data_IF_195142756548
#
_entry.id   IF_195142756548
#
_cell.length_a   1.000
_cell.length_b   1.000
_cell.length_c   1.000
_cell.angle_alpha   90.00
_cell.angle_beta   90.00
_cell.angle_gamma   90.00
#
_symmetry.space_group_name_H-M   'P 1'
#
loop_
_entity.id
_entity.type
_entity.pdbx_description
1 polymer ?
#
# COMPACT_ATOMS: atom_id res chain seq x y z
N UNK A 1 -23.74 26.30 18.53
CA UNK A 1 -23.86 25.13 18.24
C UNK A 1 -24.52 24.26 17.19
N UNK A 2 -23.85 24.45 16.01
CA UNK A 2 -24.54 23.92 14.92
C UNK A 2 -24.23 22.73 14.63
N UNK A 3 -25.27 21.59 14.77
CA UNK A 3 -25.43 20.01 14.34
C UNK A 3 -25.48 20.17 13.01
N UNK A 4 -24.52 20.26 12.24
CA UNK A 4 -24.77 19.74 10.96
C UNK A 4 -25.09 18.36 10.71
N UNK A 5 -26.20 17.90 11.29
CA UNK A 5 -26.80 16.24 10.66
C UNK A 5 -26.57 16.13 8.84
N UNK A 6 -25.38 15.47 8.97
CA UNK A 6 -25.03 15.30 7.89
C UNK A 6 -25.90 13.63 7.21
N UNK A 7 -27.04 14.27 6.67
CA UNK A 7 -27.51 13.34 5.80
C UNK A 7 -26.93 12.96 4.81
N UNK A 8 -25.76 12.08 5.05
CA UNK A 8 -25.32 11.09 4.08
C UNK A 8 -26.38 10.34 3.71
N UNK A 9 -26.24 9.85 2.68
CA UNK A 9 -26.92 8.50 1.53
C UNK A 9 -26.13 7.30 1.74
N UNK A 10 -25.05 7.17 2.71
CA UNK A 10 -24.04 5.92 3.06
C UNK A 10 -22.71 6.20 3.45
N UNK A 11 -21.82 5.30 3.41
CA UNK A 11 -20.39 5.38 4.13
C UNK A 11 -19.70 6.01 2.60
N UNK A 12 -18.76 7.36 3.18
CA UNK A 12 -18.12 7.89 2.59
C UNK A 12 -18.48 9.03 1.98
N UNK A 13 -17.96 9.37 0.27
CA UNK A 13 -18.68 10.83 -0.32
C UNK A 13 -18.84 10.20 -1.58
N UNK A 14 -19.70 10.82 -2.23
CA UNK A 14 -20.52 10.72 -3.49
C UNK A 14 -19.57 10.89 -4.62
N UNK A 15 -18.22 11.50 -4.61
CA UNK A 15 -17.29 11.33 -5.75
C UNK A 15 -15.60 11.67 -5.07
N UNK A 16 -14.77 11.77 -5.48
CA UNK A 16 -13.40 11.64 -5.31
C UNK A 16 -13.18 13.26 -4.81
N UNK A 17 -13.71 13.93 -5.95
CA UNK A 17 -13.52 15.70 -5.49
C UNK A 17 -14.54 16.06 -4.47
N UNK A 18 -15.85 15.55 -4.37
CA UNK A 18 -16.65 15.76 -3.23
C UNK A 18 -15.64 15.55 -1.90
N UNK A 19 -15.10 14.31 -1.58
CA UNK A 19 -14.06 13.99 -0.58
C UNK A 19 -12.53 14.96 -0.72
N UNK A 20 -12.53 15.48 -1.64
CA UNK A 20 -11.79 16.36 -1.93
C UNK A 20 -11.81 17.76 -1.29
N UNK A 21 -12.69 18.23 -1.48
CA UNK A 21 -13.16 19.69 -1.28
C UNK A 21 -14.10 19.76 0.01
N UNK A 22 -14.72 18.97 0.76
CA UNK A 22 -15.92 18.72 1.23
C UNK A 22 -15.24 17.97 2.36
N UNK A 23 -14.16 16.90 2.59
CA UNK A 23 -14.02 15.88 3.37
C UNK A 23 -13.29 17.19 4.64
N UNK A 24 -13.82 16.37 5.94
CA UNK A 24 -13.11 17.24 7.17
C UNK A 24 -11.72 16.75 7.44
N UNK A 25 -11.00 18.08 8.31
CA UNK A 25 -9.47 17.41 8.69
C UNK A 25 -9.52 16.38 9.36
N UNK A 26 -8.66 15.23 9.43
CA UNK A 26 -8.33 14.23 10.03
C UNK A 26 -8.21 14.64 11.62
N UNK A 27 -8.85 13.85 12.67
CA UNK A 27 -7.91 13.93 13.82
C UNK A 27 -7.81 13.20 14.66
N UNK A 28 -7.54 12.03 14.00
CA UNK A 28 -7.21 10.68 14.50
C UNK A 28 -6.52 9.79 13.15
N UNK A 29 -5.66 8.83 13.61
CA UNK A 29 -4.69 8.19 12.87
C UNK A 29 -4.87 6.82 13.40
N UNK A 30 -5.53 6.07 12.93
CA UNK A 30 -5.02 3.95 12.71
C UNK A 30 -4.03 3.98 12.37
N UNK A 31 -2.76 2.96 13.29
CA UNK A 31 -1.36 2.46 12.98
C UNK A 31 -1.22 1.60 13.31
N UNK A 32 -1.41 0.60 11.48
CA UNK A 32 -1.09 -0.67 12.09
C UNK A 32 0.33 -0.92 12.30
N UNK A 33 0.81 -1.97 13.09
CA UNK A 33 1.66 -2.20 13.97
C UNK A 33 2.09 -3.57 14.14
N UNK A 34 3.51 -3.80 13.98
CA UNK A 34 3.87 -5.35 14.16
C UNK A 34 5.21 -5.25 15.17
N UNK A 35 4.48 -6.25 16.71
CA UNK A 35 5.07 -6.40 17.47
C UNK A 35 6.25 -7.14 17.66
N UNK A 36 7.24 -6.79 18.02
CA UNK A 36 8.24 -7.95 17.67
C UNK A 36 8.67 -8.77 18.98
N UNK A 37 7.72 -8.82 19.74
CA UNK A 37 7.52 -9.85 20.87
C UNK A 37 6.17 -11.21 21.47
N UNK A 38 6.67 -12.01 21.40
CA UNK A 38 5.78 -13.01 21.73
C UNK A 38 5.34 -12.95 22.98
N UNK A 39 4.07 -12.20 22.47
CA UNK A 39 3.04 -12.00 24.05
C UNK A 39 1.89 -12.88 24.33
N UNK A 40 1.82 -13.68 23.12
CA UNK A 40 0.51 -13.97 22.86
C UNK A 40 0.73 -16.02 22.56
N UNK A 41 2.12 -16.30 22.51
CA UNK A 41 2.28 -17.78 22.43
C UNK A 41 1.92 -18.22 20.23
N UNK A 42 2.00 -16.96 19.97
CA UNK A 42 1.45 -16.91 18.39
C UNK A 42 3.09 -16.43 18.22
N UNK A 43 3.37 -17.60 17.13
CA UNK A 43 5.13 -17.28 16.86
C UNK A 43 4.94 -16.49 15.76
N UNK A 44 5.77 -15.17 15.58
CA UNK A 44 5.86 -14.15 14.40
C UNK A 44 4.77 -13.97 13.10
N UNK A 45 3.96 -13.25 13.47
CA UNK A 45 2.84 -12.72 12.88
C UNK A 45 2.68 -11.40 12.59
N UNK A 46 2.09 -10.80 11.22
CA UNK A 46 2.23 -9.77 10.67
C UNK A 46 1.10 -9.21 10.45
N UNK A 47 0.29 -8.21 11.24
CA UNK A 47 -0.43 -7.10 10.44
C UNK A 47 0.09 -6.47 9.70
N UNK A 48 -0.16 -6.33 8.40
CA UNK A 48 0.43 -5.66 7.14
C UNK A 48 -0.09 -4.78 6.73
N UNK A 49 -1.29 -5.35 5.85
CA UNK A 49 -2.40 -4.03 5.49
C UNK A 49 -3.58 -4.06 6.05
N UNK A 50 -4.69 -3.21 5.91
CA UNK A 50 -5.76 -3.03 6.63
C UNK A 50 -6.76 -2.45 5.27
N UNK A 51 -8.08 -2.18 5.76
CA UNK A 51 -9.08 -2.24 4.53
C UNK A 51 -10.55 -1.67 5.45
N UNK A 52 -11.58 -0.38 4.82
CA UNK A 52 -12.95 -0.54 5.58
C UNK A 52 -13.64 -2.03 5.12
N UNK A 53 -14.48 -2.35 6.13
CA UNK A 53 -15.85 -2.95 5.67
C UNK A 53 -16.58 -2.63 4.48
N UNK A 54 -16.60 -1.10 4.33
CA UNK A 54 -17.30 -0.29 3.42
C UNK A 54 -16.37 0.66 3.26
N UNK A 55 -16.29 1.29 1.69
CA UNK A 55 -15.63 2.34 1.62
C UNK A 55 -17.23 3.42 0.36
N UNK A 56 -16.58 4.27 -0.45
CA UNK A 56 -17.65 4.96 -1.32
C UNK A 56 -18.07 3.96 -2.04
N UNK A 57 -17.70 2.97 -2.66
CA UNK A 57 -18.37 2.58 -3.46
C UNK A 57 -19.80 1.95 -2.65
N UNK A 58 -20.10 1.97 -1.68
CA UNK A 58 -21.37 1.96 -1.21
C UNK A 58 -22.15 3.22 -0.94
N UNK A 59 -21.88 4.38 -1.32
CA UNK A 59 -22.47 5.54 -0.73
C UNK A 59 -23.79 5.60 -0.78
N UNK A 60 -24.60 5.25 -1.71
CA UNK A 60 -26.15 5.33 -2.11
C UNK A 60 -26.58 3.92 -1.21
N UNK A 61 -25.90 3.25 -0.34
CA UNK A 61 -26.34 2.25 0.78
C UNK A 61 -26.26 2.72 1.86
N UNK A 62 -27.38 3.50 2.26
CA UNK A 62 -27.23 4.19 4.09
C UNK A 62 -27.18 2.94 4.94
N UNK A 63 -27.79 1.88 4.65
CA UNK A 63 -27.93 0.69 5.83
C UNK A 63 -26.32 0.45 5.86
N UNK A 64 -25.38 0.74 5.39
CA UNK A 64 -23.95 0.42 5.77
C UNK A 64 -23.53 1.40 6.21
N UNK A 65 -22.42 1.20 6.86
CA UNK A 65 -21.36 1.86 7.73
C UNK A 65 -20.05 1.65 7.83
N UNK A 66 -19.34 2.58 7.80
CA UNK A 66 -17.69 2.63 7.86
C UNK A 66 -17.13 2.47 9.50
N UNK A 67 -17.68 1.25 10.22
CA UNK A 67 -17.07 1.14 11.47
C UNK A 67 -16.27 -0.04 11.66
N UNK A 68 -15.73 -0.99 10.73
CA UNK A 68 -14.95 -2.15 10.98
C UNK A 68 -13.83 -1.99 10.24
N UNK A 69 -12.31 -2.07 11.16
CA UNK A 69 -11.39 -1.81 9.83
C UNK A 69 -10.75 -3.32 10.36
N UNK A 70 -10.64 -3.96 8.86
CA UNK A 70 -10.55 -5.40 8.72
C UNK A 70 -8.89 -5.60 8.10
N UNK A 71 -7.99 -6.05 9.36
CA UNK A 71 -6.17 -5.96 9.13
C UNK A 71 -5.84 -7.44 9.07
N UNK A 72 -5.96 -7.89 7.79
CA UNK A 72 -5.39 -9.28 7.20
C UNK A 72 -3.90 -9.79 8.06
N UNK A 73 -3.19 -10.93 8.16
CA UNK A 73 -2.20 -10.74 9.06
C UNK A 73 -1.33 -12.04 8.13
N UNK A 74 -0.27 -11.72 7.93
CA UNK A 74 0.15 -12.43 6.52
C UNK A 74 0.63 -14.09 6.76
N UNK A 75 1.25 -14.07 7.86
CA UNK A 75 1.70 -15.38 8.64
C UNK A 75 0.83 -16.57 8.73
N UNK A 76 -0.17 -16.12 9.36
CA UNK A 76 -1.16 -17.42 10.05
C UNK A 76 -2.52 -17.04 9.18
N UNK A 77 -2.65 -16.21 8.17
CA UNK A 77 -3.48 -15.88 7.10
C UNK A 77 -5.22 -15.96 8.17
N UNK A 78 -5.00 -15.27 9.37
CA UNK A 78 -5.81 -14.42 10.39
C UNK A 78 -6.48 -13.05 9.60
N UNK A 79 -7.46 -12.83 9.89
CA UNK A 79 -8.32 -11.23 9.68
C UNK A 79 -8.65 -11.03 10.92
N UNK A 80 -8.11 -9.75 11.64
CA UNK A 80 -8.88 -9.18 12.91
C UNK A 80 -9.19 -8.22 12.33
N UNK A 81 -10.54 -8.20 12.41
CA UNK A 81 -11.94 -6.91 12.81
C UNK A 81 -12.33 -6.14 13.84
N UNK A 82 -11.72 -4.98 13.87
CA UNK A 82 -11.00 -4.06 14.76
C UNK A 82 -12.65 -3.02 14.89
N UNK A 83 -13.20 -2.58 15.97
CA UNK A 83 -14.70 -2.10 15.88
C UNK A 83 -13.90 -0.46 16.06
N UNK A 84 -13.91 0.21 15.53
CA UNK A 84 -13.75 1.66 15.62
C UNK A 84 -14.75 2.60 15.50
N UNK A 85 -16.00 2.11 15.56
CA UNK A 85 -17.45 2.86 15.63
C UNK A 85 -18.11 3.26 16.21
N UNK A 86 -18.46 2.57 17.53
CA UNK A 86 -18.67 2.71 18.69
C UNK A 86 -17.61 3.74 19.84
N UNK A 87 -16.44 3.58 19.64
CA UNK A 87 -15.46 4.54 20.39
C UNK A 87 -14.53 4.72 19.41
N UNK A 88 -14.46 5.43 18.52
CA UNK A 88 -12.78 5.94 17.68
C UNK A 88 -11.77 5.95 18.47
N UNK A 89 -12.09 6.49 20.09
CA UNK A 89 -10.15 6.76 20.29
C UNK A 89 -9.87 5.22 21.25
N UNK A 90 -11.16 4.72 20.80
CA UNK A 90 -10.82 3.45 21.62
C UNK A 90 -11.06 2.04 20.91
N UNK A 91 -10.58 2.16 20.33
CA UNK A 91 -10.65 0.76 19.08
C UNK A 91 -10.53 -0.84 19.78
N UNK A 92 -11.69 -1.41 19.21
CA UNK A 92 -11.82 -2.74 20.62
C UNK A 92 -11.54 -3.94 18.92
N UNK A 93 -11.08 -5.13 19.35
CA UNK A 93 -11.21 -6.23 18.78
C UNK A 93 -12.38 -6.92 18.77
N UNK A 94 -13.21 -6.70 17.73
CA UNK A 94 -14.68 -7.67 17.45
C UNK A 94 -14.38 -8.63 16.75
N UNK A 95 -13.78 -9.41 15.97
CA UNK A 95 -13.60 -10.48 15.50
C UNK A 95 -12.63 -10.81 15.09
N UNK A 96 -12.10 -12.21 15.41
CA UNK A 96 -11.35 -12.92 14.64
C UNK A 96 -11.26 -14.06 13.80
N UNK A 97 -10.99 -14.18 12.13
CA UNK A 97 -11.57 -14.91 11.35
C UNK A 97 -10.38 -15.95 11.49
N UNK A 98 -10.55 -17.16 11.85
CA UNK A 98 -9.26 -17.86 11.84
C UNK A 98 -8.63 -18.15 9.84
N UNK A 99 -7.34 -18.69 10.22
CA UNK A 99 -6.68 -18.55 9.16
C UNK A 99 -7.11 -20.19 8.62
N UNK A 100 -7.71 -20.90 9.71
CA UNK A 100 -8.42 -22.44 8.37
C UNK A 100 -9.25 -22.36 7.87
N UNK A 101 -9.91 -20.29 7.74
CA UNK A 101 -11.12 -20.48 7.10
C UNK A 101 -10.45 -19.88 5.52
N UNK A 102 -9.74 -19.34 5.30
CA UNK A 102 -8.62 -19.15 4.36
C UNK A 102 -8.40 -20.13 3.62
N UNK A 103 -7.75 -21.03 4.06
CA UNK A 103 -7.29 -22.41 4.22
C UNK A 103 -7.96 -23.33 2.96
N UNK A 104 -9.51 -23.01 4.33
CA UNK A 104 -10.21 -24.32 3.22
C UNK A 104 -10.88 -23.89 1.88
N UNK A 105 -10.61 -22.71 1.17
CA UNK A 105 -10.62 -22.44 0.20
C UNK A 105 -9.35 -22.09 -0.04
N UNK A 106 -7.92 -22.64 0.00
CA UNK A 106 -6.69 -23.24 -0.76
C UNK A 106 -6.07 -21.69 -0.67
N UNK A 107 -6.22 -20.64 0.19
CA UNK A 107 -6.00 -19.37 0.13
C UNK A 107 -4.93 -19.17 1.41
N UNK A 108 -3.56 -18.69 0.87
CA UNK A 108 -2.91 -18.18 2.56
C UNK A 108 -2.35 -16.58 1.87
N UNK A 109 -1.57 -15.93 3.07
CA UNK A 109 -0.82 -14.92 3.10
C UNK A 109 -2.07 -13.69 2.65
N UNK A 110 -3.11 -13.66 3.41
CA UNK A 110 -3.88 -12.23 2.55
C UNK A 110 -3.27 -10.69 2.75
N UNK A 111 -3.20 -10.40 2.30
CA UNK A 111 -2.89 -8.75 1.43
C UNK A 111 -3.78 -7.66 1.64
N UNK A 112 -3.93 -7.17 0.56
CA UNK A 112 -4.99 -5.97 0.35
C UNK A 112 -6.58 -6.38 0.46
N UNK A 113 -7.08 -5.38 1.11
CA UNK A 113 -8.37 -5.53 1.84
C UNK A 113 -9.64 -4.34 1.28
N UNK A 114 -10.36 -4.97 -0.02
CA UNK A 114 -11.16 -3.35 -0.44
C UNK A 114 -12.64 -4.23 -0.24
N UNK A 115 -14.24 -3.32 0.21
CA UNK A 115 -14.88 -3.72 -0.09
C UNK A 115 -15.77 -3.78 -1.34
N UNK A 116 -16.51 -4.38 -1.08
CA UNK A 116 -17.21 -4.68 -3.05
C UNK A 116 -18.71 -3.57 -2.21
N UNK A 117 -19.46 -3.60 -3.81
CA UNK A 117 -20.72 -2.87 -3.79
C UNK A 117 -21.76 -3.82 -3.12
N UNK A 118 -21.33 -5.16 -3.25
CA UNK A 118 -22.63 -6.32 -3.21
C UNK A 118 -22.68 -6.67 -1.54
N UNK A 119 -21.51 -5.71 -0.55
CA UNK A 119 -21.91 -6.02 1.10
C UNK A 119 -20.86 -7.30 1.52
N UNK A 120 -19.61 -7.20 0.30
CA UNK A 120 -18.73 -8.26 0.55
C UNK A 120 -17.67 -7.52 0.89
N UNK A 121 -16.84 -8.01 1.49
CA UNK A 121 -15.02 -7.85 1.46
C UNK A 121 -14.21 -8.69 0.75
N UNK A 122 -13.91 -7.88 -0.21
CA UNK A 122 -12.52 -8.88 -0.83
C UNK A 122 -11.14 -8.81 -0.56
N UNK A 123 -10.25 -9.87 -0.06
CA UNK A 123 -9.24 -9.93 0.00
C UNK A 123 -7.90 -10.59 -0.61
N UNK A 124 -7.30 -10.11 -1.11
CA UNK A 124 -6.29 -10.49 -1.89
C UNK A 124 -5.41 -11.15 -1.15
N UNK A 125 -4.94 -12.86 -1.77
CA UNK A 125 -3.68 -13.66 -1.52
C UNK A 125 -2.63 -13.74 -2.27
N UNK A 126 -1.29 -14.09 -1.68
CA UNK A 126 -0.40 -14.42 -1.97
C UNK A 126 -0.26 -15.89 -2.19
N UNK A 127 -0.59 -16.74 -1.69
CA UNK A 127 -0.05 -18.18 -1.78
C UNK A 127 -1.39 -19.42 -1.91
N UNK A 128 -1.11 -20.10 -1.78
CA UNK A 128 -2.43 -21.69 -1.58
C UNK A 128 -2.03 -22.12 -0.03
N UNK A 129 -2.82 -22.99 0.28
CA UNK A 129 -3.12 -22.99 1.48
C UNK A 129 -1.36 -24.12 2.01
N UNK A 130 -0.54 -24.44 1.33
CA UNK A 130 0.83 -24.95 1.45
C UNK A 130 1.75 -23.43 1.24
N UNK A 131 1.64 -22.88 0.72
CA UNK A 131 2.54 -21.50 0.69
C UNK A 131 3.45 -21.41 -0.51
N UNK A 132 2.66 -21.77 -1.64
CA UNK A 132 3.26 -22.16 -2.88
C UNK A 132 2.80 -20.75 -3.59
N UNK A 133 3.07 -20.12 -4.50
CA UNK A 133 2.15 -19.21 -5.75
C UNK A 133 1.36 -19.62 -5.70
N UNK A 134 0.34 -18.51 -5.41
CA UNK A 134 -1.08 -18.27 -6.41
C UNK A 134 -1.33 -16.87 -6.00
N UNK A 135 -2.06 -16.11 -7.09
CA UNK A 135 -2.58 -15.36 -6.66
C UNK A 135 -4.39 -15.40 -6.79
N UNK A 136 -5.00 -15.51 -6.42
CA UNK A 136 -6.64 -15.13 -5.52
C UNK A 136 -7.17 -14.09 -4.78
N UNK A 137 -8.86 -13.87 -4.69
CA UNK A 137 -9.15 -13.31 -3.78
C UNK A 137 -9.87 -14.01 -2.71
N UNK A 138 -10.20 -13.78 -1.65
CA UNK A 138 -10.93 -14.25 -0.71
C UNK A 138 -12.26 -13.31 -0.68
N UNK A 139 -13.31 -13.41 -0.70
CA UNK A 139 -14.77 -13.11 -0.05
C UNK A 139 -15.06 -13.34 1.49
N UNK A 140 -15.58 -12.69 2.01
CA UNK A 140 -15.89 -12.67 2.99
C UNK A 140 -16.95 -11.65 3.21
N UNK A 141 -18.31 -12.17 3.65
CA UNK A 141 -19.45 -11.69 4.21
C UNK A 141 -19.24 -10.23 4.95
N UNK A 142 -20.02 -8.99 5.10
CA UNK A 142 -19.63 -8.22 5.70
C UNK A 142 -20.46 -8.40 7.04
N UNK A 143 -21.58 -8.89 7.06
CA UNK A 143 -22.37 -9.03 7.93
C UNK A 143 -22.08 -9.88 8.93
N UNK A 144 -21.91 -11.12 8.69
CA UNK A 144 -21.38 -12.68 9.18
C UNK A 144 -20.06 -12.45 9.40
N UNK A 145 -19.14 -12.01 8.91
CA UNK A 145 -17.91 -12.36 9.25
C UNK A 145 -17.43 -13.41 8.68
N UNK A 146 -18.07 -14.17 7.53
CA UNK A 146 -17.16 -15.59 7.46
C UNK A 146 -17.18 -15.76 6.26
N UNK A 147 -15.61 -16.46 5.93
CA UNK A 147 -15.33 -16.46 4.36
C UNK A 147 -16.35 -17.32 3.42
N UNK A 148 -16.45 -17.22 2.21
CA UNK A 148 -18.02 -17.56 1.60
C UNK A 148 -17.30 -18.21 0.10
N UNK A 149 -15.88 -18.16 0.44
CA UNK A 149 -15.25 -18.62 -1.48
C UNK A 149 -14.55 -17.41 -2.37
N UNK A 150 -14.05 -17.93 -2.72
CA UNK A 150 -13.04 -17.32 -3.46
C UNK A 150 -13.94 -16.57 -5.21
N UNK A 151 -12.83 -15.62 -5.19
CA UNK A 151 -13.86 -14.86 -6.30
C UNK A 151 -14.03 -14.85 -7.60
N UNK A 152 -12.04 -15.08 -7.73
CA UNK A 152 -12.02 -15.36 -9.56
C UNK A 152 -12.52 -16.75 -10.01
N UNK A 153 -13.22 -16.86 -10.72
CA UNK A 153 -13.63 -17.98 -11.69
C UNK A 153 -12.72 -18.95 -13.08
N UNK A 154 -13.28 -19.49 -13.25
CA UNK A 154 -12.12 -20.15 -14.33
C UNK A 154 -11.26 -20.87 -13.86
N UNK A 155 -10.53 -21.63 -15.20
CA UNK A 155 -9.15 -22.69 -14.82
C UNK A 155 -7.63 -21.60 -14.58
N UNK A 156 -7.84 -20.53 -15.34
CA UNK A 156 -6.68 -19.88 -15.11
C UNK A 156 -6.77 -18.83 -13.61
N UNK A 157 -5.40 -18.76 -13.04
CA UNK A 157 -5.38 -17.97 -12.11
C UNK A 157 -4.40 -16.85 -12.06
N UNK A 158 -3.98 -15.94 -11.59
CA UNK A 158 -2.40 -15.65 -11.90
C UNK A 158 -1.76 -16.10 -10.60
N UNK A 159 -0.68 -16.43 -11.33
CA UNK A 159 0.85 -17.25 -10.68
C UNK A 159 1.11 -16.61 -9.42
N UNK A 160 1.29 -15.23 -9.04
CA UNK A 160 1.31 -14.82 -7.69
C UNK A 160 0.40 -13.34 -7.45
N UNK A 161 0.13 -13.08 -6.38
CA UNK A 161 -0.70 -12.17 -5.77
C UNK A 161 -0.10 -11.03 -5.00
N UNK A 162 -0.48 -9.73 -5.07
CA UNK A 162 -0.24 -8.70 -3.80
C UNK A 162 -1.56 -7.44 -4.12
N UNK A 163 -1.14 -7.22 -4.63
CA UNK A 163 -2.48 -6.03 -4.84
C UNK A 163 -3.18 -5.90 -5.26
N UNK A 164 -4.72 -5.12 -5.74
CA UNK A 164 -5.59 -5.37 -6.65
C UNK A 164 -6.84 -3.78 -6.54
N UNK A 165 -6.81 -3.61 -7.63
CA UNK A 165 -7.83 -2.42 -8.09
C UNK A 165 -8.72 -2.59 -8.69
N UNK A 166 -10.41 -2.36 -8.78
CA UNK A 166 -11.04 -2.76 -9.57
C UNK A 166 -11.63 -1.90 -10.33
N UNK A 167 -12.41 -1.15 -11.58
CA UNK A 167 -13.14 -0.22 -11.93
C UNK A 167 -14.08 -0.68 -13.02
N UNK A 168 -15.19 -1.29 -12.10
CA UNK A 168 -16.27 -1.77 -12.34
C UNK A 168 -17.09 -1.24 -13.99
N UNK A 169 -17.01 0.14 -14.47
CA UNK A 169 -17.38 0.85 -15.65
C UNK A 169 -16.62 0.51 -16.56
N UNK A 170 -15.33 0.35 -16.82
CA UNK A 170 -14.34 -1.00 -17.79
C UNK A 170 -14.68 -2.12 -17.68
N UNK A 171 -15.17 -3.02 -16.84
CA UNK A 171 -15.63 -4.31 -16.50
C UNK A 171 -14.47 -4.99 -16.36
N UNK A 172 -13.30 -4.64 -15.02
CA UNK A 172 -12.19 -4.28 -15.28
C UNK A 172 -11.94 -4.66 -13.65
N UNK A 173 -10.69 -5.97 -13.17
CA UNK A 173 -10.01 -5.49 -12.12
C UNK A 173 -8.48 -6.03 -12.68
N UNK A 174 -7.52 -5.17 -12.46
CA UNK A 174 -5.99 -5.29 -12.16
C UNK A 174 -5.88 -6.20 -10.81
N UNK A 175 -4.69 -7.03 -10.98
CA UNK A 175 -3.87 -7.33 -10.00
C UNK A 175 -2.34 -7.40 -9.92
N UNK A 176 -1.32 -7.47 -9.01
CA UNK A 176 -0.31 -7.50 -9.23
C UNK A 176 0.67 -8.62 -8.46
N UNK A 177 1.66 -8.66 -8.89
CA UNK A 177 2.26 -9.61 -8.24
C UNK A 177 3.62 -9.23 -7.27
N UNK A 178 3.82 -10.16 -6.11
CA UNK A 178 5.26 -10.14 -5.24
C UNK A 178 5.34 -11.27 -5.77
N UNK A 179 5.76 -12.33 -4.74
CA UNK A 179 6.24 -13.55 -4.82
C UNK A 179 5.58 -14.75 -4.69
N UNK A 180 6.45 -15.52 -4.35
CA UNK A 180 5.96 -16.79 -3.92
C UNK A 180 6.38 -17.04 -2.05
N UNK A 181 5.56 -17.07 -1.01
CA UNK A 181 5.01 -16.84 0.38
C UNK A 181 6.53 -17.93 1.12
N UNK A 182 6.75 -19.09 0.76
CA UNK A 182 7.41 -19.93 1.01
C UNK A 182 9.40 -19.76 1.05
N UNK A 183 9.46 -18.27 0.37
CA UNK A 183 10.70 -18.10 0.01
C UNK A 183 10.86 -16.54 0.73
N UNK A 184 9.95 -15.37 0.61
CA UNK A 184 10.11 -14.05 0.53
C UNK A 184 10.20 -14.09 2.20
N UNK A 185 9.50 -15.06 2.69
CA UNK A 185 9.23 -15.00 4.47
C UNK A 185 10.15 -14.95 4.97
N UNK A 186 11.56 -15.83 4.24
CA UNK A 186 12.61 -15.79 4.73
C UNK A 186 13.90 -14.39 4.90
N UNK A 187 13.59 -13.36 4.47
CA UNK A 187 13.92 -12.22 3.90
C UNK A 187 14.05 -12.22 2.35
N UNK A 188 15.09 -11.36 2.21
CA UNK A 188 15.47 -11.02 0.87
C UNK A 188 16.64 -11.75 0.55
N UNK A 189 16.57 -11.95 -0.84
CA UNK A 189 17.43 -13.06 -1.13
C UNK A 189 17.84 -12.22 -2.90
N UNK A 190 18.55 -11.98 -3.20
CA UNK A 190 18.83 -11.34 -4.74
C UNK A 190 18.99 -11.99 -5.66
N UNK A 191 19.61 -13.35 -5.43
CA UNK A 191 19.48 -14.57 -6.36
C UNK A 191 18.38 -15.02 -6.58
N UNK A 192 16.98 -14.42 -5.54
CA UNK A 192 15.74 -15.20 -5.91
C UNK A 192 15.04 -14.26 -7.18
N UNK A 193 15.45 -12.90 -6.98
CA UNK A 193 14.98 -12.02 -8.34
C UNK A 193 14.86 -12.69 -9.69
N UNK A 194 15.83 -13.39 -10.10
CA UNK A 194 15.93 -14.04 -11.48
C UNK A 194 15.11 -15.12 -11.88
N UNK A 195 14.68 -15.47 -10.55
CA UNK A 195 14.21 -16.49 -11.13
C UNK A 195 12.30 -17.10 -10.81
N UNK A 196 11.63 -16.99 -12.42
CA UNK A 196 10.21 -16.61 -12.58
C UNK A 196 9.61 -17.44 -11.17
N UNK A 197 9.53 -18.26 -10.59
CA UNK A 197 9.01 -19.41 -9.39
C UNK A 197 8.95 -18.41 -7.82
N UNK A 198 9.82 -17.59 -8.09
CA UNK A 198 10.18 -16.73 -6.97
C UNK A 198 9.60 -15.26 -6.40
N UNK A 199 9.65 -14.57 -8.00
CA UNK A 199 9.35 -13.47 -7.93
C UNK A 199 8.30 -12.97 -9.18
N UNK A 200 7.16 -12.23 -9.49
CA UNK A 200 6.31 -12.21 -10.31
C UNK A 200 6.80 -10.77 -11.26
N UNK A 201 6.29 -10.46 -12.23
CA UNK A 201 6.33 -9.07 -12.94
C UNK A 201 5.18 -9.17 -13.82
N UNK A 202 3.85 -9.47 -13.47
CA UNK A 202 3.26 -9.31 -14.06
C UNK A 202 1.64 -8.53 -14.09
N UNK A 203 0.89 -7.77 -14.69
CA UNK A 203 -0.04 -7.40 -14.22
C UNK A 203 -1.35 -8.34 -15.20
N UNK A 204 -2.28 -8.58 -13.82
CA UNK A 204 -3.43 -9.63 -14.26
C UNK A 204 -4.63 -9.08 -14.00
N UNK A 205 -5.38 -8.54 -15.34
CA UNK A 205 -6.76 -7.98 -15.69
C UNK A 205 -7.60 -9.00 -15.84
N UNK A 206 -8.44 -8.67 -15.24
CA UNK A 206 -9.81 -9.63 -14.90
C UNK A 206 -10.89 -9.42 -15.36
N UNK A 207 -11.96 -9.98 -16.14
CA UNK A 207 -12.97 -9.33 -16.61
C UNK A 207 -13.92 -9.39 -15.13
N UNK A 208 -14.38 -7.92 -15.28
CA UNK A 208 -14.86 -7.96 -13.63
C UNK A 208 -16.43 -8.94 -13.92
N UNK A 209 -16.92 -9.12 -14.44
CA UNK A 209 -18.78 -9.35 -14.79
C UNK A 209 -18.39 -10.93 -14.87
N UNK A 210 -16.99 -11.82 -15.05
CA UNK A 210 -17.57 -12.72 -15.41
C UNK A 210 -15.81 -13.36 -14.04
N UNK A 211 -15.20 -12.53 -13.68
CA UNK A 211 -14.45 -12.77 -12.44
C UNK A 211 -13.30 -13.59 -13.41
N UNK A 212 -13.01 -13.68 -14.44
CA UNK A 212 -12.11 -14.56 -15.35
C UNK A 212 -10.85 -13.66 -15.51
N UNK A 213 -9.46 -14.07 -15.45
CA UNK A 213 -8.30 -13.57 -15.60
C UNK A 213 -8.45 -13.71 -17.45
N UNK A 214 -8.32 -12.44 -18.19
CA UNK A 214 -9.08 -11.92 -19.30
C UNK A 214 -7.52 -11.91 -19.78
N UNK A 215 -6.51 -10.89 -19.21
CA UNK A 215 -5.42 -10.49 -19.99
C UNK A 215 -3.94 -10.53 -18.76
N UNK A 216 -2.96 -10.83 -19.33
CA UNK A 216 -1.41 -10.30 -18.29
C UNK A 216 -0.39 -9.99 -19.52
N UNK A 217 -0.51 -8.87 -19.08
CA UNK A 217 0.62 -7.88 -19.39
C UNK A 217 2.00 -8.26 -19.06
N UNK A 218 3.11 -8.98 -19.12
CA UNK A 218 3.85 -8.98 -18.51
C UNK A 218 5.26 -7.47 -18.45
N UNK A 219 5.43 -7.17 -17.57
CA UNK A 219 5.98 -5.80 -17.53
C UNK A 219 7.78 -6.13 -17.97
N UNK A 220 8.52 -7.07 -17.90
CA UNK A 220 9.29 -7.59 -17.68
C UNK A 220 10.34 -7.55 -16.84
N UNK A 221 12.14 -7.72 -16.80
CA UNK A 221 12.54 -7.97 -15.69
C UNK A 221 12.48 -6.45 -14.95
N UNK A 222 12.63 -5.32 -15.23
CA UNK A 222 12.57 -3.90 -15.22
C UNK A 222 10.92 -3.56 -14.29
N UNK A 223 10.43 -4.86 -14.39
CA UNK A 223 8.86 -4.59 -13.99
C UNK A 223 9.05 -5.74 -12.56
N UNK A 224 10.22 -6.15 -12.11
CA UNK A 224 9.99 -7.53 -11.10
C UNK A 224 9.28 -6.73 -9.96
N UNK A 225 8.65 -7.35 -9.56
CA UNK A 225 7.80 -7.13 -8.23
C UNK A 225 6.77 -6.18 -8.08
N UNK A 226 5.95 -5.75 -9.16
CA UNK A 226 4.76 -4.67 -9.18
C UNK A 226 3.69 -5.21 -8.16
N UNK A 227 4.36 -3.76 -6.88
CA UNK A 227 3.41 -4.07 -5.93
C UNK A 227 2.45 -3.51 -5.97
N UNK A 228 2.20 -2.09 -5.34
CA UNK A 228 0.99 -1.50 -5.25
C UNK A 228 0.19 -0.55 -6.81
N UNK A 229 -0.80 -0.89 -6.71
CA UNK A 229 -1.57 -0.40 -8.02
C UNK A 229 -2.26 0.45 -7.71
N UNK A 230 -2.98 1.20 -8.37
CA UNK A 230 -3.78 2.66 -8.15
C UNK A 230 -4.22 2.92 -10.15
N UNK A 231 -5.67 2.74 -9.56
CA UNK A 231 -6.46 3.28 -11.16
C UNK A 231 -6.69 4.66 -10.67
N UNK A 232 -6.90 5.94 -11.72
CA UNK A 232 -7.16 6.95 -11.67
C UNK A 232 -8.44 7.30 -10.39
N UNK A 233 -8.93 8.14 -9.68
CA UNK A 233 -10.08 8.50 -8.69
C UNK A 233 -11.22 8.63 -9.77
N UNK A 234 -10.76 9.20 -11.07
CA UNK A 234 -11.96 9.04 -11.97
C UNK A 234 -12.57 8.17 -12.12
N UNK A 235 -13.51 7.52 -12.03
CA UNK A 235 -14.04 6.05 -12.09
C UNK A 235 -14.60 5.64 -14.02
N UNK A 236 -14.47 6.66 -14.47
CA UNK A 236 -14.46 7.00 -15.93
C UNK A 236 -12.94 6.58 -16.50
N UNK A 237 -12.03 6.75 -15.82
CA UNK A 237 -10.56 6.82 -16.62
C UNK A 237 -10.35 5.20 -16.62
N UNK A 238 -9.79 4.78 -17.83
CA UNK A 238 -9.29 3.66 -18.04
C UNK A 238 -7.69 3.47 -18.10
N UNK A 239 -7.16 4.15 -17.25
CA UNK A 239 -5.92 3.90 -16.69
C UNK A 239 -5.16 3.77 -14.93
N UNK A 240 -4.49 3.45 -14.95
CA UNK A 240 -3.61 4.03 -13.81
C UNK A 240 -2.32 3.74 -13.73
N UNK A 241 -1.57 3.51 -12.30
CA UNK A 241 -0.14 3.51 -12.38
C UNK A 241 0.49 2.50 -11.11
N UNK A 242 1.15 1.64 -11.54
CA UNK A 242 2.04 0.82 -10.61
C UNK A 242 3.33 0.90 -10.09
N UNK A 243 3.75 0.53 -8.98
CA UNK A 243 5.05 0.75 -8.65
C UNK A 243 5.77 -0.18 -8.61
N UNK A 244 6.72 -0.77 -9.03
CA UNK A 244 7.79 -2.24 -9.71
C UNK A 244 8.97 -1.91 -8.53
N UNK A 245 8.77 -2.90 -7.40
CA UNK A 245 9.92 -2.68 -5.76
C UNK A 245 10.99 -3.06 -6.76
N UNK A 246 11.80 -3.92 -7.01
CA UNK A 246 13.08 -4.13 -7.49
C UNK A 246 14.01 -3.37 -8.14
N UNK A 247 13.45 -2.78 -8.78
CA UNK A 247 14.43 -1.94 -9.92
C UNK A 247 13.77 -0.29 -9.62
N UNK A 248 12.65 -0.25 -8.77
CA UNK A 248 12.35 1.29 -8.71
C UNK A 248 11.84 1.89 -9.95
N UNK A 249 11.27 1.28 -10.77
CA UNK A 249 10.42 1.75 -11.93
C UNK A 249 8.89 1.99 -11.37
N UNK A 250 8.13 2.99 -12.21
CA UNK A 250 6.82 3.32 -12.67
C UNK A 250 6.05 2.74 -13.52
N UNK A 251 5.19 1.76 -13.73
CA UNK A 251 4.09 1.66 -14.84
C UNK A 251 2.69 2.79 -15.19
N UNK A 252 3.02 2.93 -16.11
CA UNK A 252 1.30 3.88 -16.24
C UNK A 252 1.02 2.46 -17.43
N UNK A 253 -0.33 1.64 -16.90
CA UNK A 253 -1.07 1.16 -17.14
C UNK A 253 -2.63 1.40 -18.19
N UNK A 254 -2.73 1.27 -19.18
CA UNK A 254 -3.78 1.67 -19.74
C UNK A 254 -4.53 0.80 -20.86
N UNK A 255 -6.37 0.72 -21.59
CA UNK A 255 -6.48 0.71 -22.12
C UNK A 255 -6.36 1.42 -23.49
N UNK A 256 -6.21 0.56 -24.96
CA UNK A 256 -5.41 1.30 -25.85
C UNK A 256 -6.41 0.94 -26.91
N UNK A 257 -6.76 1.28 -27.97
CA UNK A 257 -7.90 1.85 -28.71
C UNK A 257 -8.36 0.44 -29.76
N UNK A 258 -7.74 -0.73 -29.48
CA UNK A 258 -7.95 -1.69 -29.57
C UNK A 258 -8.66 -2.59 -28.38
N UNK A 259 -8.63 -1.78 -27.05
CA UNK A 259 -9.81 -2.28 -25.63
C UNK A 259 -8.70 -3.17 -25.04
N UNK A 260 -7.53 -3.42 -25.23
CA UNK A 260 -6.27 -4.09 -24.77
C UNK A 260 -5.47 -3.47 -23.77
N UNK A 261 -5.49 -4.35 -22.91
CA UNK A 261 -4.85 -3.56 -21.61
C UNK A 261 -3.30 -3.52 -21.98
N UNK A 262 -2.25 -2.33 -21.64
CA UNK A 262 -1.30 -2.14 -21.99
C UNK A 262 -0.11 -1.30 -20.97
N UNK A 263 0.88 -1.29 -20.84
CA UNK A 263 1.43 -0.63 -19.71
C UNK A 263 2.75 -0.31 -20.73
N UNK A 264 3.29 0.70 -19.85
CA UNK A 264 4.42 1.81 -20.36
C UNK A 264 5.02 2.28 -19.04
N UNK A 265 6.23 1.88 -19.17
CA UNK A 265 7.47 2.36 -18.39
C UNK A 265 7.08 4.06 -18.21
N UNK A 266 7.17 4.77 -17.25
CA UNK A 266 6.69 6.77 -17.21
C UNK A 266 7.73 6.97 -16.43
N UNK A 267 8.03 6.59 -15.26
CA UNK A 267 9.58 6.74 -14.43
C UNK A 267 10.46 5.61 -14.32
N UNK A 268 11.47 6.16 -13.90
CA UNK A 268 12.76 5.26 -13.72
C UNK A 268 13.59 6.06 -12.59
N UNK A 269 13.91 5.56 -11.82
CA UNK A 269 14.20 5.55 -10.39
C UNK A 269 16.06 5.31 -10.53
N UNK A 270 16.87 5.91 -11.02
CA UNK A 270 18.42 5.47 -10.96
C UNK A 270 18.74 4.68 -9.93
N UNK A 271 19.32 3.50 -9.71
CA UNK A 271 20.34 2.89 -8.67
C UNK A 271 21.37 4.00 -8.64
N UNK A 272 21.43 3.93 -7.15
CA UNK A 272 22.67 5.03 -6.56
C UNK A 272 23.86 3.68 -6.07
N UNK A 273 25.00 4.23 -7.20
CA UNK A 273 26.70 3.48 -6.34
C UNK A 273 26.88 3.73 -5.14
N UNK A 274 27.56 2.91 -4.23
CA UNK A 274 28.30 3.76 -3.12
C UNK A 274 28.79 3.22 -3.20
N UNK A 275 30.11 3.52 -2.01
CA UNK A 275 31.42 2.94 -1.52
C UNK A 275 31.39 2.83 0.15
N UNK A 276 31.15 1.04 0.49
CA UNK A 276 31.39 1.45 2.17
C UNK A 276 32.69 0.38 2.29
N UNK A 277 33.25 0.88 3.26
CA UNK A 277 34.80 0.30 3.39
C UNK A 277 35.39 -0.53 2.41
N UNK A 278 35.92 0.40 0.88
CA UNK A 278 36.13 0.28 -0.18
C UNK A 278 35.44 -1.06 -0.70
N UNK A 279 34.24 -1.00 -0.61
CA UNK A 279 33.46 -2.24 -1.80
C UNK A 279 32.11 -1.11 -2.08
N UNK A 280 31.63 -1.54 -3.30
CA UNK A 280 31.01 -0.83 -4.50
C UNK A 280 29.69 -1.69 -4.08
N UNK A 281 28.62 -0.83 -4.15
CA UNK A 281 27.41 -1.51 -4.11
C UNK A 281 26.56 -0.60 -4.86
N UNK A 282 25.58 -1.32 -5.91
CA UNK A 282 24.31 -0.70 -6.04
C UNK A 282 23.53 -0.94 -5.48
N UNK A 283 22.89 0.70 -4.88
CA UNK A 283 21.00 0.33 -4.15
C UNK A 283 19.79 0.75 -5.16
N UNK A 284 19.29 -0.20 -5.51
CA UNK A 284 18.15 0.35 -6.27
C UNK A 284 16.79 1.28 -4.91
N UNK A 285 16.25 1.81 -5.60
CA UNK A 285 15.27 2.53 -5.01
C UNK A 285 14.09 1.66 -3.80
N UNK A 286 13.45 0.66 -4.18
CA UNK A 286 12.76 -0.18 -3.71
C UNK A 286 11.51 0.51 -3.58
N UNK A 287 10.61 0.48 -4.67
CA UNK A 287 9.40 1.62 -4.56
C UNK A 287 8.34 0.47 -3.91
N UNK A 288 7.77 0.66 -2.54
CA UNK A 288 7.08 0.03 -1.40
C UNK A 288 5.47 0.67 -1.60
N UNK A 289 5.68 1.55 -1.72
CA UNK A 289 4.04 2.43 -2.03
C UNK A 289 3.69 3.06 -2.76
N UNK A 290 2.48 3.53 -3.17
CA UNK A 290 2.16 4.34 -4.12
C UNK A 290 0.74 5.46 -3.84
N UNK A 291 0.71 6.39 -4.01
CA UNK A 291 -0.91 7.29 -3.89
C UNK A 291 -1.00 8.41 -4.89
N UNK A 292 -2.21 8.11 -5.20
CA UNK A 292 -2.77 9.21 -5.69
C UNK A 292 -3.50 10.19 -5.06
N UNK A 293 -3.68 11.72 -5.19
CA UNK A 293 -4.55 12.72 -4.68
C UNK A 293 -6.33 12.74 -5.68
N UNK A 294 -6.67 13.10 -4.56
CA UNK A 294 -8.65 12.47 -5.25
C UNK A 294 -8.71 13.09 -5.87
N UNK A 295 -8.06 14.54 -6.94
CA UNK A 295 -8.19 15.03 -7.60
C UNK A 295 -7.92 14.46 -9.19
N UNK A 296 -6.76 13.30 -9.04
CA UNK A 296 -5.88 12.65 -9.89
C UNK A 296 -4.37 13.70 -10.34
N UNK A 297 -4.13 14.89 -9.57
CA UNK A 297 -3.49 15.74 -10.15
C UNK A 297 -1.84 15.05 -9.65
N UNK A 298 -1.70 14.66 -8.75
CA UNK A 298 -0.29 13.97 -8.32
C UNK A 298 -0.36 12.61 -7.60
N UNK A 299 0.55 12.22 -8.14
CA UNK A 299 0.99 10.93 -7.58
C UNK A 299 2.49 10.81 -6.58
N UNK A 300 2.01 10.50 -5.93
CA UNK A 300 3.30 10.15 -4.50
C UNK A 300 3.79 8.61 -4.33
N UNK A 301 5.23 8.78 -4.30
CA UNK A 301 5.72 7.04 -3.83
C UNK A 301 6.66 7.36 -2.88
N UNK A 302 7.01 6.27 -2.02
CA UNK A 302 7.97 5.52 -1.00
C UNK A 302 9.46 5.22 -1.87
N UNK A 303 10.85 5.48 -1.93
CA UNK A 303 11.41 4.61 -2.40
C UNK A 303 12.49 4.17 -0.88
N UNK A 304 11.82 2.53 -0.50
CA UNK A 304 12.13 2.19 0.79
C UNK A 304 13.58 2.49 0.97
N UNK A 305 14.32 2.24 0.25
CA UNK A 305 15.86 1.57 0.27
C UNK A 305 16.71 2.84 0.06
N UNK A 306 16.27 4.33 -1.05
CA UNK A 306 16.74 4.94 -0.95
C UNK A 306 16.51 6.35 0.51
N UNK A 307 15.20 5.53 0.84
CA UNK A 307 14.84 6.67 2.09
C UNK A 307 14.34 8.11 1.78
N UNK A 308 13.46 8.37 0.26
CA UNK A 308 13.05 9.58 -0.11
C UNK A 308 11.33 9.22 -0.68
N UNK A 309 10.59 10.17 -0.11
CA UNK A 309 9.51 10.18 -0.76
C UNK A 309 9.26 11.29 -1.72
N UNK A 310 8.68 10.94 -2.94
CA UNK A 310 8.48 11.47 -4.23
C UNK A 310 7.42 12.18 -4.35
N UNK A 311 6.82 13.22 -5.15
CA UNK A 311 5.43 13.66 -5.71
C UNK A 311 6.01 14.02 -7.05
N UNK A 312 4.75 13.56 -8.12
CA UNK A 312 4.84 13.48 -9.64
C UNK A 312 3.59 14.29 -9.76
N UNK A 313 3.53 15.37 -10.50
CA UNK A 313 2.57 16.00 -11.55
C UNK A 313 2.35 14.98 -12.32
N UNK A 314 0.88 14.03 -12.20
CA UNK A 314 0.41 13.64 -13.35
C UNK A 314 -0.81 14.03 -14.31
N UNK A 315 -0.85 14.85 -14.66
CA UNK A 315 -1.97 15.68 -14.88
C UNK A 315 -1.74 15.56 -16.69
N UNK A 316 -0.44 15.25 -17.31
CA UNK A 316 -0.20 14.29 -18.23
C UNK A 316 -0.18 12.64 -17.98
N UNK A 317 -0.21 11.95 -17.85
CA UNK A 317 -0.22 10.65 -16.96
C UNK A 317 0.98 9.44 -17.89
N UNK A 318 1.58 10.27 -19.04
CA UNK A 318 2.11 9.49 -20.29
C UNK A 318 3.62 10.26 -19.73
N UNK A 319 4.20 11.58 -19.35
CA UNK A 319 4.75 12.48 -19.21
C UNK A 319 5.01 12.79 -17.58
N UNK A 320 5.29 12.35 -16.60
CA UNK A 320 4.92 12.67 -15.14
C UNK A 320 6.24 13.40 -14.88
N UNK A 321 6.25 14.06 -14.15
CA UNK A 321 6.96 15.32 -13.64
C UNK A 321 7.23 15.27 -12.65
N UNK A 322 8.63 15.34 -11.82
CA UNK A 322 9.14 15.47 -10.20
C UNK A 322 8.85 17.01 -9.83
N UNK A 323 8.06 17.01 -8.54
CA UNK A 323 7.57 18.50 -8.11
C UNK A 323 8.18 18.50 -6.97
N UNK A 324 8.17 18.02 -6.22
CA UNK A 324 8.44 17.44 -4.78
C UNK A 324 9.26 15.85 -4.37
N UNK A 325 10.14 16.29 -3.24
CA UNK A 325 11.41 15.10 -3.04
C UNK A 325 11.57 15.90 -1.74
N UNK A 326 11.62 14.39 -0.50
CA UNK A 326 11.79 14.83 0.96
C UNK A 326 12.52 13.67 0.94
N UNK A 327 13.86 14.04 1.76
CA UNK A 327 14.76 12.68 2.10
C UNK A 327 14.26 12.36 3.90
N UNK A 328 13.63 11.49 4.16
CA UNK A 328 13.83 10.68 5.80
C UNK A 328 14.38 9.88 6.19
N UNK A 329 15.19 9.12 5.21
CA UNK A 329 15.82 7.83 5.78
C UNK A 329 16.78 7.10 5.01
N UNK A 330 16.86 6.07 4.57
CA UNK A 330 17.23 5.14 3.72
C UNK A 330 18.30 4.44 3.95
N UNK A 331 18.96 3.55 2.91
CA UNK A 331 20.97 3.15 2.90
C UNK A 331 21.43 3.62 2.77
N UNK A 332 21.21 5.08 1.72
CA UNK A 332 22.37 6.07 1.42
C UNK A 332 22.47 6.96 2.36
N UNK A 333 22.02 6.86 3.36
CA UNK A 333 21.90 8.06 4.98
C UNK A 333 23.13 7.06 5.46
N UNK A 334 24.25 7.77 5.17
CA UNK A 334 25.63 7.02 6.12
C UNK A 334 26.64 7.69 6.09
N UNK A 335 27.18 8.38 7.35
CA UNK A 335 28.06 8.77 7.35
C UNK A 335 29.49 8.44 6.80
N UNK A 336 29.67 7.28 6.32
CA UNK A 336 30.88 6.13 5.93
C UNK A 336 30.26 6.23 4.77
N UNK A 337 29.43 6.26 3.95
CA UNK A 337 29.63 6.30 2.87
C UNK A 337 30.00 6.90 1.54
N UNK A 338 30.52 6.80 1.02
CA UNK A 338 30.94 7.53 -1.03
C UNK A 338 30.16 7.51 -1.60
N UNK A 339 29.58 8.28 -2.54
CA UNK A 339 28.54 8.23 -3.49
C UNK A 339 29.69 8.19 -4.30
N UNK A 340 28.91 7.19 -5.36
CA UNK A 340 29.86 7.59 -6.61
C UNK A 340 29.26 8.14 -7.65
N UNK A 341 29.09 8.84 -8.99
CA UNK A 341 28.31 8.80 -9.91
C UNK A 341 26.77 8.88 -9.96
N UNK A 342 26.17 9.68 -8.67
CA UNK A 342 24.72 9.56 -8.91
C UNK A 342 24.18 10.90 -9.49
N UNK A 343 22.93 10.62 -10.67
CA UNK A 343 22.37 11.37 -11.44
C UNK A 343 21.88 12.89 -9.93
N UNK A 344 20.97 12.31 -8.99
CA UNK A 344 20.52 13.34 -8.13
C UNK A 344 21.17 14.24 -7.39
N UNK A 345 22.19 13.81 -6.05
CA UNK A 345 22.91 14.26 -5.07
C UNK A 345 24.25 14.21 -5.55
N UNK A 346 25.01 15.10 -5.10
CA UNK A 346 26.63 15.14 -5.42
C UNK A 346 27.33 15.09 -3.81
N UNK A 347 26.40 14.48 -3.17
CA UNK A 347 27.08 13.73 -1.72
C UNK A 347 25.51 13.15 -1.05
N UNK A 348 26.25 12.10 -0.19
CA UNK A 348 25.83 11.64 0.75
C UNK A 348 24.44 12.49 1.47
N UNK A 349 23.16 12.26 1.31
CA UNK A 349 22.09 12.95 1.88
C UNK A 349 22.42 12.64 3.86
N UNK A 350 22.29 13.95 4.31
CA UNK A 350 22.52 13.65 5.50
C UNK A 350 21.22 13.23 6.87
N UNK A 351 21.63 12.31 8.18
CA UNK A 351 20.38 12.12 8.48
C UNK A 351 19.16 13.16 8.95
N UNK A 352 18.06 12.33 8.70
CA UNK A 352 17.02 13.27 9.53
C UNK A 352 16.68 13.56 10.65
N UNK A 353 16.67 14.34 11.53
CA UNK A 353 16.32 13.82 12.95
C UNK A 353 14.68 14.94 13.26
N UNK A 354 13.79 14.43 13.65
CA UNK A 354 12.57 15.04 14.18
C UNK A 354 12.20 15.00 15.58
N UNK A 355 12.15 16.26 16.20
CA UNK A 355 11.93 16.08 17.31
C UNK A 355 13.10 15.45 18.41
N UNK A 356 14.05 15.31 17.98
CA UNK A 356 15.71 14.73 18.56
C UNK A 356 15.07 13.46 18.42
N UNK A 357 14.38 12.51 17.88
CA UNK A 357 14.60 11.23 16.94
C UNK A 357 15.38 11.43 15.36
N UNK A 358 16.44 10.92 15.86
CA UNK A 358 17.11 10.21 14.28
C UNK A 358 16.25 9.13 13.67
N UNK A 359 15.82 9.73 12.04
CA UNK A 359 14.59 8.36 11.87
C UNK A 359 16.02 7.45 10.99
N UNK A 360 15.63 6.15 11.53
CA UNK A 360 16.03 5.51 10.88
C UNK A 360 15.01 4.49 10.05
N UNK A 361 15.48 3.83 8.97
CA UNK A 361 14.65 3.31 8.19
C UNK A 361 14.95 3.61 6.93
N UNK A 362 13.72 3.40 6.18
CA UNK A 362 12.94 4.25 5.30
C UNK A 362 11.97 4.79 5.12
N UNK A 363 11.17 5.40 4.28
CA UNK A 363 9.66 5.56 4.45
C UNK A 363 8.77 4.33 3.26
N UNK A 364 7.78 3.88 3.51
CA UNK A 364 6.97 2.85 3.27
C UNK A 364 5.72 3.44 3.36
N UNK A 365 4.68 2.54 3.94
CA UNK A 365 3.74 3.57 3.85
C UNK A 365 3.41 5.22 3.83
N UNK A 366 2.41 5.18 2.81
CA UNK A 366 1.45 6.65 2.87
C UNK A 366 -0.25 7.06 3.31
N UNK A 367 -0.16 7.82 3.62
CA UNK A 367 -1.54 8.10 3.91
C UNK A 367 -1.73 9.82 3.54
N UNK A 368 -2.71 9.77 2.69
CA UNK A 368 -2.71 11.52 2.18
C UNK A 368 -4.48 11.43 2.78
N UNK A 369 -4.27 13.23 3.24
CA UNK A 369 -5.30 13.57 3.70
C UNK A 369 -6.29 13.86 2.57
N UNK A 370 -7.73 14.35 3.09
CA UNK A 370 -8.58 14.06 1.56
C UNK A 370 -8.80 15.39 1.51
N UNK A 371 -8.04 16.60 1.83
CA UNK A 371 -7.82 17.51 0.93
C UNK A 371 -6.46 17.82 0.36
N UNK A 372 -5.65 16.84 0.41
CA UNK A 372 -4.76 16.38 -0.28
C UNK A 372 -3.02 17.37 0.44
N UNK A 373 -3.50 18.08 1.46
CA UNK A 373 -2.39 19.18 2.05
C UNK A 373 -1.52 18.44 2.89
N UNK A 374 -1.59 16.91 3.46
CA UNK A 374 -0.91 16.25 4.42
C UNK A 374 -0.71 14.96 4.19
N UNK A 375 0.38 14.70 3.94
CA UNK A 375 0.80 13.20 3.73
C UNK A 375 1.88 12.88 5.26
N UNK A 376 1.14 11.64 5.49
CA UNK A 376 1.84 10.50 6.68
C UNK A 376 2.70 9.92 6.05
N UNK A 377 3.47 9.43 6.16
CA UNK A 377 4.22 8.36 6.12
C UNK A 377 5.15 7.76 7.61
N UNK A 378 4.61 6.26 7.10
CA UNK A 378 5.89 5.20 8.28
C UNK A 378 6.88 4.70 7.47
N UNK A 379 7.56 3.69 8.65
CA UNK A 379 8.87 3.61 8.02
C UNK A 379 8.90 1.49 8.09
N UNK A 380 8.43 1.03 8.08
CA UNK A 380 8.22 -0.38 8.35
C UNK A 380 7.94 -1.01 6.80
N UNK A 381 8.20 -2.05 6.45
CA UNK A 381 8.06 -2.45 5.32
C UNK A 381 7.64 -3.94 5.28
N UNK A 382 8.49 -4.91 6.23
CA UNK A 382 8.13 -6.36 6.03
C UNK A 382 8.98 -6.86 7.45
N UNK A 383 8.95 -7.54 8.32
CA UNK A 383 9.89 -7.83 9.51
C UNK A 383 10.85 -8.32 9.11
N UNK A 384 10.40 -9.61 8.29
CA UNK A 384 12.24 -10.39 7.49
C UNK A 384 13.27 -9.08 7.00
N UNK A 385 12.23 -8.73 6.32
CA UNK A 385 13.15 -7.65 5.45
C UNK A 385 13.64 -6.49 6.17
N UNK A 386 13.02 -5.50 6.98
CA UNK A 386 13.25 -4.68 8.47
C UNK A 386 14.54 -4.74 8.94
N UNK A 387 14.46 -5.66 9.80
CA UNK A 387 15.64 -6.83 10.29
C UNK A 387 16.78 -7.20 9.71
N UNK A 388 17.13 -7.25 8.12
CA UNK A 388 17.97 -7.34 7.34
C UNK A 388 18.61 -5.82 6.51
N UNK A 389 17.58 -4.83 6.44
CA UNK A 389 18.29 -3.64 6.12
C UNK A 389 18.64 -2.21 7.36
N UNK A 390 17.39 -2.44 7.99
CA UNK A 390 17.36 -1.65 8.54
C UNK A 390 17.30 -1.95 10.66
N UNK A 391 18.08 -2.75 10.67
CA UNK A 391 18.58 -3.50 12.30
C UNK A 391 18.35 -1.91 13.24
N UNK A 392 18.39 -0.83 13.16
CA UNK A 392 18.49 -0.19 14.37
C UNK A 392 17.38 0.29 14.19
N UNK A 393 16.50 0.83 13.11
CA UNK A 393 14.89 0.90 13.45
C UNK A 393 14.28 -0.34 14.33
N UNK A 394 14.62 -1.19 14.23
CA UNK A 394 13.95 -2.54 14.68
C UNK A 394 14.55 -2.41 15.92
N UNK A 395 15.53 -2.20 16.61
CA UNK A 395 15.73 -2.09 17.79
C UNK A 395 15.24 -0.71 18.72
N UNK A 396 15.56 0.51 17.83
CA UNK A 396 14.40 1.39 18.49
C UNK A 396 13.47 1.85 18.17
N UNK A 397 12.19 0.88 17.60
CA UNK A 397 11.16 1.37 17.28
C UNK A 397 11.08 1.89 15.82
N UNK A 398 9.92 2.10 15.06
CA UNK A 398 9.85 2.54 13.77
C UNK A 398 9.18 4.39 14.33
N UNK A 399 9.09 4.88 13.38
CA UNK A 399 8.19 6.62 13.12
C UNK A 399 7.35 6.74 12.33
N UNK A 400 6.30 7.80 12.45
CA UNK A 400 5.47 8.07 12.05
C UNK A 400 5.57 9.71 11.73
N UNK A 401 5.91 9.90 10.21
CA UNK A 401 6.07 11.31 10.40
C UNK A 401 4.89 12.15 9.46
N UNK A 402 4.92 13.95 9.54
CA UNK A 402 3.75 14.47 8.35
C UNK A 402 4.45 15.19 7.33
N UNK A 403 4.31 15.27 6.33
CA UNK A 403 4.43 15.89 5.31
C UNK A 403 3.64 17.13 4.85
N UNK A 404 3.98 18.43 4.47
CA UNK A 404 2.94 19.27 4.49
C UNK A 404 2.67 19.40 2.89
N UNK A 405 1.99 19.49 1.98
CA UNK A 405 2.05 19.29 0.33
C UNK A 405 1.27 20.68 -0.23
N UNK A 406 2.10 21.38 -0.94
CA UNK A 406 1.53 22.24 -1.51
C UNK A 406 0.42 21.12 -2.88
N UNK A 407 -0.69 21.72 -2.73
CA UNK A 407 -2.01 21.41 -3.65
C UNK A 407 -1.67 22.01 -5.01
N UNK A 408 -1.40 22.93 -5.06
CA UNK A 408 -1.77 24.20 -6.21
C UNK A 408 -0.73 24.14 -7.41
N UNK A 409 1.25 24.26 -6.82
CA UNK A 409 2.02 24.02 -7.68
C UNK A 409 3.01 22.90 -7.36
N UNK A 410 3.07 22.21 -6.49
CA UNK A 410 3.37 20.97 -6.36
C UNK A 410 4.78 20.97 -5.24
N UNK A 411 5.54 20.47 -4.60
CA UNK A 411 6.39 20.25 -3.43
C UNK A 411 6.01 19.75 -2.06
N UNK A 412 6.60 19.30 -1.26
CA UNK A 412 6.43 18.76 -0.34
C UNK A 412 7.78 19.85 0.54
N UNK A 413 7.35 19.60 2.25
CA UNK A 413 7.93 20.21 3.40
C UNK A 413 7.86 18.91 4.61
N UNK A 414 8.49 18.43 5.29
CA UNK A 414 8.84 18.11 6.28
C UNK A 414 8.18 19.04 7.38
N UNK A 415 7.17 18.21 8.35
CA UNK A 415 6.31 18.85 9.51
C UNK A 415 7.83 18.59 10.27
N UNK A 416 8.42 19.36 10.99
CA UNK A 416 9.58 19.14 12.33
C UNK A 416 9.22 18.98 13.39
N UNK A 417 7.85 19.33 13.92
CA UNK A 417 7.04 19.16 14.78
C UNK A 417 6.11 18.20 15.22
N UNK A 418 5.94 17.25 13.85
CA UNK A 418 4.98 16.33 13.91
C UNK A 418 6.23 14.96 13.81
N UNK A 419 5.94 14.10 14.94
CA UNK A 419 6.55 12.81 15.25
C UNK A 419 5.47 12.00 16.02
N UNK A 420 5.39 10.83 15.51
CA UNK A 420 4.98 9.46 16.33
C UNK A 420 6.35 8.47 16.97
N UNK A 421 6.53 8.38 17.65
CA UNK A 421 7.99 8.05 18.15
C UNK A 421 7.50 6.34 18.75
N UNK A 422 7.54 5.22 17.96
CA UNK A 422 7.21 3.79 17.92
C UNK A 422 8.10 3.31 18.78
N UNK A 423 9.33 3.91 19.36
CA UNK A 423 10.09 3.58 20.51
C UNK A 423 9.78 3.14 21.74
N UNK A 424 8.64 3.86 22.01
CA UNK A 424 8.28 4.30 23.27
C UNK A 424 7.19 3.81 23.94
N UNK A 425 6.85 3.26 22.91
CA UNK A 425 5.41 2.04 23.25
C UNK A 425 5.42 1.22 24.50
N UNK A 426 4.79 1.75 25.43
CA UNK A 426 4.77 0.61 26.63
C UNK A 426 5.45 -0.48 26.51
N UNK A 427 4.87 -1.63 25.24
CA UNK A 427 5.36 -2.94 25.98
C UNK A 427 6.60 -3.25 24.74
N UNK A 428 7.35 -1.88 24.91
CA UNK A 428 8.32 -2.06 24.04
C UNK A 428 8.21 -2.04 22.19
N UNK A 429 9.80 -1.33 22.00
CA UNK A 429 9.96 -1.05 20.39
C UNK A 429 8.46 -1.58 19.31
N UNK A 430 7.84 -1.29 18.63
CA UNK A 430 7.06 -1.49 17.98
C UNK A 430 7.50 -0.94 16.38
N UNK A 431 7.42 -1.48 15.21
CA UNK A 431 7.04 -0.93 13.94
C UNK A 431 5.70 -0.84 13.07
N UNK A 432 5.45 0.50 12.70
CA UNK A 432 4.78 1.24 11.63
C UNK A 432 4.71 0.81 10.33
N UNK A 433 3.20 0.05 9.84
CA UNK A 433 2.74 -0.11 8.99
C UNK A 433 1.88 0.87 8.39
N UNK A 434 1.00 0.09 8.09
CA UNK A 434 0.17 1.06 7.19
C UNK A 434 -0.94 2.21 8.33
N UNK A 435 -1.34 3.60 7.74
CA UNK A 435 -2.27 4.04 8.21
C UNK A 435 -3.40 4.31 7.81
N UNK A 436 -4.56 4.46 8.34
CA UNK A 436 -5.69 5.07 8.44
C UNK A 436 -6.36 5.62 9.26
N UNK A 437 -7.53 6.21 8.91
CA UNK A 437 -8.22 7.34 9.54
C UNK A 437 -10.17 7.46 9.70
N UNK A 438 -10.23 7.39 10.51
CA UNK A 438 -12.21 7.16 10.87
C UNK A 438 -12.48 8.34 9.82
N UNK A 439 -13.72 7.87 8.63
CA UNK A 439 -14.46 8.30 7.86
C UNK A 439 -13.80 8.78 6.63
N UNK A 440 -12.23 8.88 6.67
CA UNK A 440 -11.57 9.84 5.79
C UNK A 440 -10.63 9.52 4.63
N UNK A 441 -10.00 8.00 4.87
CA UNK A 441 -9.06 7.65 3.80
C UNK A 441 -9.07 6.99 2.49
N UNK A 442 -10.18 7.77 1.64
CA UNK A 442 -10.81 8.21 0.49
C UNK A 442 -9.83 7.81 -0.73
N UNK A 443 -8.57 7.97 -0.55
CA UNK A 443 -7.20 7.45 -1.37
C UNK A 443 -7.09 5.88 -1.68
N UNK A 444 -7.76 5.08 -0.76
CA UNK A 444 -8.00 3.54 -1.22
C UNK A 444 -9.19 3.42 -1.14
N UNK A 445 -10.43 3.90 -1.25
CA UNK A 445 -11.89 3.91 -1.87
C UNK A 445 -11.88 3.21 -3.24
N UNK A 446 -12.57 2.48 -3.93
CA UNK A 446 -13.12 2.55 -4.82
C UNK A 446 -14.24 3.07 -5.33
N UNK A 447 -14.23 3.92 -6.34
CA UNK A 447 -15.25 4.83 -6.80
C UNK A 447 -16.38 4.04 -8.51
N UNK A 448 -17.48 4.34 -7.89
CA UNK A 448 -17.95 4.06 -9.07
C UNK A 448 -18.50 4.85 -9.87
N UNK A 449 -18.81 4.92 -11.07
CA UNK A 449 -19.30 5.77 -11.98
C UNK A 449 -20.39 6.00 -11.65
N UNK A 450 -21.25 7.32 -12.02
CA UNK A 450 -22.98 7.42 -12.22
C UNK A 450 -23.15 7.81 -13.23
N UNK A 451 -24.19 6.72 -14.03
CA UNK A 451 -24.71 7.41 -15.11
C UNK A 451 -24.70 8.39 -15.31
#
# INVERSE_FOLDING_TARGET
MFLLIYFGKGPGYASPLDAFHNGPREELLYVVCVIHRTYTGCTEDELHHSGWNVCSSCYDKPEFKRDLLVCPSLHTSRVFVIDVGSEPRKPKLFKVIDGSEMKSVDCSFPHTAHCLASGQIMISTMGDKEENRKGDFVLIDSKTLKVTGTWSRGKKLAKFGYDFWYQPYHDAMVSTEWGTPKYFKKGFQPGDIQNPDRYGTCLNFYKWSSHELEQVVDLGEEGCAPLEVRFLHNPKASEGFVGCAVYANLYRFYKNDENLWKADKVIDIPAKTVVKNGVETKINGLISDILLSLDDKYLYFSCWLHGDVRQYDVTDTKNPKLVGRIQLGGLVVNENLQLIEDKEFTEPPKAVTVKGKRLYGGPQMLQLSLDGKRLFVSSSLYSPWDKQFYTQMVKEGGWLVKIDVDTENGGMKLDENFLVDFGKEPNGPVLPHEIRYPGGDCTSDIWLAKD
#
